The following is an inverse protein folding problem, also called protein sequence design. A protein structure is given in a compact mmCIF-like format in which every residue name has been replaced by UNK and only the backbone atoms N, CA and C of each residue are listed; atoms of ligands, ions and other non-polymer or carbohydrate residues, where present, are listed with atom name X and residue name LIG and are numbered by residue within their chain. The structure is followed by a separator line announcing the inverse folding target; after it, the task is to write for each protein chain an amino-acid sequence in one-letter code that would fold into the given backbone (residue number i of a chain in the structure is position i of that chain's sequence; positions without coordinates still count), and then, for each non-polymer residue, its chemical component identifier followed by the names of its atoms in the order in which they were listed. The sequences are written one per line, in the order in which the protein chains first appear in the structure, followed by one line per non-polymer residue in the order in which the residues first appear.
data_IF_229622630075
#
_entry.id   IF_229622630075
#
_cell.length_a   1.000
_cell.length_b   1.000
_cell.length_c   1.000
_cell.angle_alpha   90.00
_cell.angle_beta   90.00
_cell.angle_gamma   90.00
#
_symmetry.space_group_name_H-M   'P 1'
#
loop_
_entity.id
_entity.type
_entity.pdbx_description
1 polymer ?
#
# COMPACT_ATOMS: atom_id res chain seq x y z
N UNK A 1 -0.80 -21.83 3.81
CA UNK A 1 -1.91 -22.57 4.35
C UNK A 1 -2.39 -23.79 3.99
N UNK A 2 -3.21 -24.45 4.35
CA UNK A 2 -3.31 -25.84 4.38
C UNK A 2 -4.84 -25.59 3.05
N UNK A 3 -4.90 -27.09 2.83
CA UNK A 3 -6.08 -27.09 1.64
C UNK A 3 -7.70 -26.53 3.05
N UNK A 4 -7.70 -27.06 3.89
CA UNK A 4 -8.75 -26.26 5.04
C UNK A 4 -9.11 -25.84 5.17
N UNK A 5 -7.72 -24.46 5.22
CA UNK A 5 -8.32 -23.12 4.95
C UNK A 5 -8.65 -22.56 4.13
N UNK A 6 -8.05 -22.97 3.16
CA UNK A 6 -8.59 -22.61 1.52
C UNK A 6 -9.85 -22.75 1.37
N UNK A 7 -10.91 -24.12 2.04
CA UNK A 7 -12.30 -24.51 1.84
C UNK A 7 -13.60 -23.72 2.34
N UNK A 8 -12.69 -22.60 2.84
CA UNK A 8 -13.62 -21.88 3.92
C UNK A 8 -13.13 -20.40 3.68
N UNK A 9 -12.66 -20.41 2.80
CA UNK A 9 -12.27 -18.78 2.05
C UNK A 9 -13.29 -18.47 0.82
N UNK A 10 -14.03 -17.49 1.59
CA UNK A 10 -15.00 -16.85 1.02
C UNK A 10 -14.36 -15.38 -0.20
N UNK A 11 -13.36 -15.02 0.14
CA UNK A 11 -13.13 -13.52 -0.02
C UNK A 11 -11.57 -13.74 0.49
N UNK A 12 -10.82 -13.54 -0.67
CA UNK A 12 -8.99 -12.93 0.06
C UNK A 12 -8.50 -11.67 -0.50
N UNK A 13 -8.72 -11.06 0.75
CA UNK A 13 -8.20 -9.48 0.57
C UNK A 13 -6.70 -9.04 0.06
N UNK A 14 -5.95 -8.62 -0.44
CA UNK A 14 -5.04 -8.40 -0.76
C UNK A 14 -4.46 -7.14 -0.72
N UNK A 15 -3.34 -6.48 -0.29
CA UNK A 15 -3.00 -5.06 -0.70
C UNK A 15 -1.82 -5.43 -1.68
N UNK A 16 -1.42 -4.15 -2.72
CA UNK A 16 -0.63 -5.03 -3.66
C UNK A 16 -0.05 -3.20 -4.74
N UNK A 17 0.56 -2.92 -4.03
CA UNK A 17 1.91 -2.37 -3.22
C UNK A 17 1.31 -2.76 -1.57
N UNK A 18 1.96 -3.35 -0.53
CA UNK A 18 1.31 -3.21 0.45
C UNK A 18 1.54 -2.49 1.39
N UNK A 19 0.51 -1.81 2.31
CA UNK A 19 0.60 -0.95 3.30
C UNK A 19 0.57 -1.91 4.64
N UNK A 20 1.45 -1.97 5.28
CA UNK A 20 2.85 -1.18 5.82
C UNK A 20 4.21 -0.97 5.31
N UNK A 21 4.09 -2.54 4.43
CA UNK A 21 5.55 -2.97 4.26
C UNK A 21 5.94 -2.52 3.13
N UNK A 22 5.51 -1.92 1.81
CA UNK A 22 5.57 -1.46 0.59
C UNK A 22 5.78 -2.85 -0.12
N UNK A 23 5.84 -4.03 0.24
CA UNK A 23 6.04 -4.95 -0.41
C UNK A 23 5.33 -5.47 -1.75
N UNK A 24 5.54 -6.10 -2.56
CA UNK A 24 5.21 -6.42 -4.01
C UNK A 24 4.88 -7.86 -4.19
N UNK A 25 3.65 -8.57 -4.46
CA UNK A 25 3.58 -9.87 -5.30
C UNK A 25 4.55 -10.19 -6.16
N UNK A 26 4.93 -11.15 -6.39
CA UNK A 26 5.75 -11.92 -7.95
C UNK A 26 4.55 -12.03 -8.64
N UNK A 27 4.82 -11.98 -9.69
CA UNK A 27 4.31 -13.03 -11.16
C UNK A 27 2.98 -14.27 -10.57
N UNK A 28 4.30 -15.30 -9.76
CA UNK A 28 4.16 -16.49 -9.99
C UNK A 28 3.33 -16.69 -8.34
N UNK A 29 3.58 -15.90 -7.70
CA UNK A 29 2.56 -15.66 -6.57
C UNK A 29 1.25 -14.94 -6.59
N UNK A 30 1.19 -14.16 -7.90
CA UNK A 30 -0.41 -13.54 -7.86
C UNK A 30 -0.53 -15.21 -8.94
N UNK A 31 0.00 -15.66 -9.66
CA UNK A 31 -0.44 -17.08 -10.59
C UNK A 31 -1.19 -17.74 -9.62
N UNK A 32 -0.18 -18.26 -8.54
CA UNK A 32 -0.85 -19.31 -7.56
C UNK A 32 -1.89 -18.85 -7.13
N UNK A 33 -2.43 -17.68 -6.53
CA UNK A 33 -3.61 -17.25 -6.01
C UNK A 33 -4.81 -17.33 -6.58
N UNK A 34 -4.12 -16.96 -8.21
CA UNK A 34 -5.32 -17.03 -9.15
C UNK A 34 -5.44 -18.82 -9.15
N UNK A 35 -4.91 -19.33 -9.33
CA UNK A 35 -5.25 -21.12 -9.35
C UNK A 35 -6.36 -21.29 -8.39
N UNK A 36 -5.67 -21.20 -6.94
CA UNK A 36 -6.22 -21.20 -5.69
C UNK A 36 -7.69 -20.96 -5.63
N UNK A 37 -7.95 -19.47 -6.02
CA UNK A 37 -9.26 -18.92 -5.84
C UNK A 37 -10.34 -19.87 -7.30
N UNK A 38 -9.70 -20.26 -8.34
CA UNK A 38 -10.51 -21.16 -9.07
C UNK A 38 -10.70 -22.37 -8.52
N UNK A 39 -9.83 -23.01 -7.39
CA UNK A 39 -9.57 -24.52 -6.86
C UNK A 39 -10.94 -24.11 -5.73
N UNK A 40 -11.02 -23.26 -5.42
CA UNK A 40 -11.46 -23.15 -3.97
C UNK A 40 -12.56 -22.14 -3.70
N UNK A 41 -13.08 -21.86 -5.09
CA UNK A 41 -14.07 -21.25 -5.21
C UNK A 41 -14.50 -20.15 -4.46
N UNK A 42 -12.78 -19.40 -4.26
CA UNK A 42 -13.26 -17.71 -3.62
C UNK A 42 -12.35 -16.49 -3.93
N UNK A 43 -12.85 -15.48 -4.09
CA UNK A 43 -12.34 -13.90 -4.93
C UNK A 43 -11.57 -13.51 -4.48
N UNK A 44 -10.50 -13.00 -4.99
CA UNK A 44 -9.69 -11.90 -4.66
C UNK A 44 -9.61 -10.65 -4.79
N UNK A 45 -9.89 -10.13 -4.34
CA UNK A 45 -9.47 -8.72 -4.08
C UNK A 45 -8.66 -7.76 -3.72
N UNK A 46 -7.94 -7.29 -4.45
CA UNK A 46 -6.44 -6.60 -4.67
C UNK A 46 -6.86 -5.28 -4.64
N UNK A 47 -6.24 -4.17 -3.09
CA UNK A 47 -5.98 -3.11 -3.63
C UNK A 47 -4.70 -2.80 -3.92
N UNK A 48 -4.79 -2.13 -4.91
CA UNK A 48 -3.82 -1.51 -5.97
C UNK A 48 -3.43 0.01 -5.74
N UNK A 49 -4.18 0.50 -4.93
CA UNK A 49 -3.92 2.23 -4.60
C UNK A 49 -2.65 2.67 -4.58
N UNK A 50 -1.68 1.83 -4.13
CA UNK A 50 -0.04 2.25 -4.26
C UNK A 50 0.90 1.65 -5.53
N UNK A 51 0.05 1.05 -7.02
CA UNK A 51 0.31 0.76 -7.94
C UNK A 51 1.29 1.80 -8.48
N UNK A 52 1.11 3.21 -8.92
CA UNK A 52 1.88 3.99 -9.60
C UNK A 52 2.68 4.65 -8.98
N UNK A 53 3.12 4.59 -7.11
CA UNK A 53 4.40 4.68 -6.37
C UNK A 53 5.33 3.84 -6.15
N UNK A 54 6.37 4.06 -6.92
CA UNK A 54 7.57 2.73 -6.75
C UNK A 54 8.81 3.90 -7.66
N UNK A 55 9.66 3.34 -7.48
CA UNK A 55 10.94 3.79 -8.14
C UNK A 55 11.39 3.26 -9.55
N UNK A 56 11.19 4.28 -10.28
CA UNK A 56 11.33 4.16 -11.67
C UNK A 56 12.79 3.37 -12.13
N UNK A 57 13.68 3.90 -11.34
CA UNK A 57 14.73 2.60 -11.47
C UNK A 57 14.97 1.28 -11.43
N UNK A 58 13.06 0.50 -10.63
CA UNK A 58 13.01 -0.69 -10.42
C UNK A 58 11.71 -1.07 -11.01
N UNK A 59 11.37 -2.51 -10.74
CA UNK A 59 10.27 -2.69 -11.97
C UNK A 59 9.19 -2.12 -11.47
N UNK A 60 7.84 -1.98 -12.87
CA UNK A 60 7.04 -1.61 -12.04
C UNK A 60 6.02 -2.40 -11.00
N UNK A 61 5.40 -2.59 -10.09
CA UNK A 61 4.49 -3.22 -9.39
C UNK A 61 3.60 -4.07 -10.38
N UNK A 62 3.52 -5.45 -10.50
CA UNK A 62 2.39 -6.04 -11.11
C UNK A 62 0.78 -6.04 -10.54
N UNK A 63 -0.36 -5.93 -11.24
CA UNK A 63 -1.27 -6.10 -11.22
C UNK A 63 -2.05 -7.53 -11.00
N UNK A 64 -2.48 -7.14 -10.46
CA UNK A 64 -3.61 -8.71 -9.80
C UNK A 64 -4.25 -9.16 -12.15
N UNK A 65 -5.07 -7.88 -12.37
CA UNK A 65 -5.60 -8.40 -13.54
C UNK A 65 -4.66 -8.54 -14.77
N UNK A 66 -3.68 -7.67 -14.94
CA UNK A 66 -2.31 -8.29 -16.06
C UNK A 66 -2.00 -9.67 -15.44
N UNK A 67 -1.74 -10.09 -14.38
CA UNK A 67 -1.36 -11.69 -14.26
C UNK A 67 -2.39 -12.64 -14.88
N UNK A 68 -3.67 -12.28 -14.14
CA UNK A 68 -4.95 -12.62 -14.40
C UNK A 68 -5.22 -13.04 -16.01
N UNK A 69 -4.98 -12.17 -16.90
CA UNK A 69 -4.98 -12.36 -18.34
C UNK A 69 -3.70 -13.22 -18.81
N UNK A 70 -2.43 -12.94 -18.44
CA UNK A 70 -1.17 -13.41 -18.55
C UNK A 70 -0.88 -14.91 -18.26
N UNK A 71 -2.22 -15.51 -17.24
CA UNK A 71 -2.33 -16.79 -16.78
C UNK A 71 -3.56 -17.32 -17.71
N UNK A 72 -3.98 -16.92 -18.60
CA UNK A 72 -4.89 -17.65 -19.17
C UNK A 72 -6.59 -17.59 -18.89
N UNK A 73 -6.70 -16.40 -17.98
CA UNK A 73 -8.30 -15.67 -17.13
C UNK A 73 -8.07 -14.55 -17.78
N UNK A 74 -8.43 -14.27 -19.67
CA UNK A 74 -8.49 -12.61 -20.24
C UNK A 74 -10.24 -12.72 -19.50
N UNK A 75 -11.23 -13.21 -18.60
CA UNK A 75 -12.08 -12.65 -18.49
C UNK A 75 -12.10 -12.31 -16.80
N UNK A 76 -11.13 -12.16 -16.51
CA UNK A 76 -10.66 -11.69 -14.85
C UNK A 76 -11.90 -12.54 -13.84
N UNK A 77 -12.12 -14.05 -14.16
CA UNK A 77 -12.75 -14.72 -13.37
C UNK A 77 -12.41 -14.89 -11.87
N UNK A 78 -13.64 -14.40 -11.34
CA UNK A 78 -12.70 -14.15 -9.06
C UNK A 78 -12.13 -13.51 -8.94
N UNK A 79 -11.22 -12.14 -10.27
CA UNK A 79 -10.41 -11.59 -9.68
C UNK A 79 -10.98 -10.24 -9.39
N UNK A 80 -11.19 -9.17 -8.87
CA UNK A 80 -11.58 -7.69 -8.48
C UNK A 80 -10.54 -6.71 -8.03
N UNK A 81 -9.99 -5.60 -8.35
CA UNK A 81 -9.10 -4.46 -8.29
C UNK A 81 -9.69 -3.43 -7.59
N UNK A 82 -9.32 -2.50 -6.67
CA UNK A 82 -9.16 -1.07 -6.51
C UNK A 82 -8.28 -0.22 -6.76
N UNK A 83 -8.80 0.80 -7.90
CA UNK A 83 -7.62 1.73 -7.69
C UNK A 83 -8.14 3.39 -7.81
N UNK A 84 -7.32 3.97 -6.94
CA UNK A 84 -7.32 5.42 -5.98
C UNK A 84 -7.12 6.34 -6.77
N UNK A 85 -7.01 7.90 -7.24
CA UNK A 85 -6.75 8.68 -7.02
C UNK A 85 -6.12 9.35 -5.92
N UNK A 86 -6.42 8.89 -4.87
CA UNK A 86 -5.65 8.95 -3.44
C UNK A 86 -3.77 8.83 -3.23
N UNK A 87 -3.29 8.15 -3.73
CA UNK A 87 -2.51 7.82 -3.76
C UNK A 87 -1.14 8.22 -5.23
N UNK A 88 -2.20 7.62 -6.32
CA UNK A 88 -1.54 8.47 -7.29
C UNK A 88 -1.57 9.42 -8.01
N UNK A 89 -2.26 9.94 -7.07
CA UNK A 89 -2.13 11.52 -7.53
C UNK A 89 -2.59 12.52 -6.61
N UNK A 90 -2.05 12.11 -5.40
CA UNK A 90 -1.58 12.94 -4.06
C UNK A 90 -3.33 13.54 -3.71
N UNK A 91 -4.68 12.99 -3.86
CA UNK A 91 -5.70 13.46 -3.99
C UNK A 91 -6.37 12.73 -3.35
N UNK A 92 -6.29 12.07 -1.98
CA UNK A 92 -7.34 11.48 -1.20
C UNK A 92 -8.82 12.26 -0.98
N UNK A 93 -8.68 13.81 -0.60
CA UNK A 93 -9.78 14.41 -0.17
C UNK A 93 -11.06 14.19 -1.26
N UNK A 94 -10.82 14.03 -2.97
CA UNK A 94 -11.37 13.99 -4.07
C UNK A 94 -12.39 12.34 -4.03
N UNK A 95 -12.01 11.59 -3.21
CA UNK A 95 -12.72 10.48 -2.71
C UNK A 95 -12.86 9.58 -3.86
N UNK A 96 -12.07 9.46 -4.95
CA UNK A 96 -12.22 9.63 -5.98
C UNK A 96 -11.27 7.92 -6.10
N UNK A 97 -12.27 7.01 -7.08
CA UNK A 97 -11.64 5.34 -7.36
C UNK A 97 -12.40 4.46 -8.30
N UNK A 98 -11.83 3.60 -8.70
CA UNK A 98 -12.54 2.57 -9.59
C UNK A 98 -12.37 1.14 -9.05
N UNK A 99 -13.51 0.77 -9.73
CA UNK A 99 -12.89 -0.98 -9.47
C UNK A 99 -13.34 -1.75 -11.15
N UNK A 100 -12.68 -2.23 -11.33
CA UNK A 100 -12.41 -3.23 -12.55
C UNK A 100 -11.90 -4.73 -12.15
N UNK A 101 -12.66 -6.13 -13.14
CA UNK A 101 -12.23 -7.16 -12.82
C UNK A 101 -13.41 -8.15 -13.48
N UNK A 102 -13.72 -9.08 -12.64
CA UNK A 102 -14.55 -10.07 -12.75
C UNK A 102 -16.46 -9.64 -13.12
N UNK A 103 -16.76 -9.43 -14.57
CA UNK A 103 -18.12 -8.87 -14.84
C UNK A 103 -19.50 -9.28 -13.88
N UNK A 104 -19.13 -10.69 -13.58
CA UNK A 104 -20.47 -10.82 -12.68
C UNK A 104 -20.44 -10.55 -11.39
N UNK A 105 -19.16 -10.42 -10.95
CA UNK A 105 -18.99 -9.88 -9.47
C UNK A 105 -19.52 -8.37 -9.49
N UNK A 106 -19.12 -7.53 -10.59
CA UNK A 106 -19.31 -6.13 -10.78
C UNK A 106 -20.61 -5.79 -10.93
N UNK A 107 -21.30 -6.68 -11.55
CA UNK A 107 -22.61 -6.05 -11.96
C UNK A 107 -23.50 -6.06 -10.55
N UNK A 108 -23.02 -7.28 -9.63
CA UNK A 108 -23.65 -7.52 -8.38
C UNK A 108 -23.36 -5.90 -7.36
N UNK A 109 -22.03 -5.97 -7.92
CA UNK A 109 -21.30 -4.77 -6.73
C UNK A 109 -21.84 -3.43 -6.95
N UNK A 110 -22.26 -3.34 -8.40
CA UNK A 110 -22.98 -2.04 -9.44
C UNK A 110 -24.08 -1.97 -8.29
N UNK A 111 -25.21 -3.19 -8.79
CA UNK A 111 -26.67 -2.99 -7.98
C UNK A 111 -26.24 -2.67 -6.45
N UNK A 112 -25.38 -3.27 -6.01
CA UNK A 112 -25.60 -2.93 -4.26
C UNK A 112 -24.95 -1.22 -4.16
N UNK A 113 -24.21 -0.88 -4.61
CA UNK A 113 -23.52 0.48 -5.00
C UNK A 113 -24.52 1.43 -5.41
N UNK A 114 -25.90 1.23 -5.92
CA UNK A 114 -26.86 2.04 -6.46
C UNK A 114 -27.65 2.32 -4.97
N UNK A 115 -27.92 1.71 -4.22
CA UNK A 115 -28.45 2.31 -2.82
C UNK A 115 -27.35 2.22 -1.39
N UNK A 116 -25.97 1.91 -1.74
CA UNK A 116 -25.61 1.80 -0.62
C UNK A 116 -23.88 2.82 -1.23
N UNK A 117 -23.66 3.92 -0.38
CA UNK A 117 -23.02 5.03 -0.58
C UNK A 117 -23.39 6.05 -1.53
N UNK A 118 -22.45 7.29 -1.48
CA UNK A 118 -22.36 8.45 -2.36
C UNK A 118 -21.81 8.28 -3.52
N UNK A 119 -22.33 8.78 -4.60
CA UNK A 119 -21.52 9.04 -5.99
C UNK A 119 -20.48 10.31 -5.99
N UNK A 120 -19.40 10.55 -6.56
CA UNK A 120 -19.00 11.96 -6.60
C UNK A 120 -19.42 12.84 -6.92
N UNK A 121 -19.87 14.18 -6.64
CA UNK A 121 -20.25 15.38 -7.25
C UNK A 121 -19.36 15.50 -8.80
N UNK A 122 -20.80 16.40 -9.55
CA UNK A 122 -20.16 16.35 -11.03
C UNK A 122 -18.82 17.20 -11.19
N UNK A 123 -18.38 18.45 -10.10
CA UNK A 123 -17.60 18.85 -10.05
C UNK A 123 -16.10 17.75 -9.75
N UNK A 124 -15.98 17.13 -9.44
CA UNK A 124 -15.27 15.63 -8.86
C UNK A 124 -15.28 14.63 -9.75
N UNK A 125 -16.37 14.37 -10.58
CA UNK A 125 -15.92 13.81 -11.48
C UNK A 125 -15.35 14.36 -12.62
N UNK A 126 -15.55 15.47 -13.51
CA UNK A 126 -14.35 16.16 -13.95
C UNK A 126 -13.15 16.40 -13.50
N UNK A 127 -12.93 16.68 -12.34
CA UNK A 127 -11.25 16.84 -11.87
C UNK A 127 -11.00 15.68 -11.42
N UNK A 128 -11.56 14.11 -11.29
CA UNK A 128 -11.21 12.95 -11.58
C UNK A 128 -10.77 12.62 -13.09
N UNK A 129 -11.38 12.71 -14.00
CA UNK A 129 -11.01 12.64 -15.07
C UNK A 129 -10.16 13.59 -15.97
N UNK A 130 -9.61 14.27 -15.16
CA UNK A 130 -8.39 15.52 -16.06
C UNK A 130 -7.44 14.46 -15.07
N UNK A 131 -7.57 14.29 -13.99
CA UNK A 131 -6.60 13.57 -13.25
C UNK A 131 -6.07 11.80 -13.65
N UNK A 132 -6.90 11.54 -14.29
CA UNK A 132 -7.06 10.32 -14.91
C UNK A 132 -6.22 10.25 -16.02
N UNK A 133 -6.48 11.41 -17.13
CA UNK A 133 -5.75 11.60 -17.92
C UNK A 133 -4.37 12.51 -18.22
N UNK A 134 -3.53 12.72 -17.29
CA UNK A 134 -2.58 13.20 -17.07
C UNK A 134 -1.53 12.64 -16.58
N UNK A 135 0.02 12.02 -16.95
CA UNK A 135 0.64 11.16 -16.17
C UNK A 135 2.21 11.99 -16.03
N UNK A 136 1.88 13.09 -16.36
CA UNK A 136 2.94 14.40 -15.99
C UNK A 136 2.81 14.20 -14.85
N UNK A 137 1.92 14.68 -13.42
CA UNK A 137 2.02 14.63 -12.81
C UNK A 137 2.35 13.15 -11.45
N UNK A 138 1.72 12.51 -12.30
CA UNK A 138 2.35 10.98 -11.31
C UNK A 138 3.51 10.73 -11.86
N UNK A 139 4.19 10.96 -13.10
CA UNK A 139 6.08 10.58 -12.92
C UNK A 139 6.43 11.40 -12.26
N UNK A 140 6.47 13.26 -12.22
CA UNK A 140 6.78 13.93 -10.88
C UNK A 140 6.78 13.43 -9.36
N UNK A 141 5.49 13.07 -9.15
CA UNK A 141 4.94 12.77 -7.87
C UNK A 141 5.95 11.23 -7.29
N UNK A 142 6.25 10.84 -8.51
CA UNK A 142 6.61 9.57 -8.17
C UNK A 142 8.61 9.59 -8.02
N UNK A 143 8.85 10.52 -9.25
CA UNK A 143 10.07 11.39 -8.77
C UNK A 143 10.51 11.88 -7.10
N UNK A 144 9.40 12.60 -6.51
CA UNK A 144 9.89 13.04 -5.27
C UNK A 144 10.07 12.27 -4.25
N UNK A 145 9.19 10.74 -4.71
CA UNK A 145 9.22 10.20 -3.68
C UNK A 145 10.52 8.86 -3.88
N UNK A 146 10.80 9.32 -4.95
CA UNK A 146 12.41 8.66 -4.90
C UNK A 146 13.11 9.46 -4.46
N UNK A 147 13.08 10.79 -4.39
CA UNK A 147 14.00 11.25 -3.83
C UNK A 147 14.24 11.47 -1.89
N UNK A 148 12.85 11.62 -1.49
CA UNK A 148 12.23 11.00 -0.17
C UNK A 148 13.22 9.92 0.61
N UNK A 149 13.11 8.58 0.10
CA UNK A 149 13.39 7.73 0.47
C UNK A 149 15.22 7.87 0.05
N UNK A 150 15.68 8.13 -0.85
CA UNK A 150 17.15 7.96 -1.00
C UNK A 150 17.80 9.12 0.22
N UNK A 151 17.17 10.14 0.13
CA UNK A 151 17.48 11.18 1.44
C UNK A 151 17.12 10.60 2.96
N UNK A 152 16.40 10.26 3.09
CA UNK A 152 15.71 9.66 4.70
C UNK A 152 16.26 8.30 4.34
N UNK A 153 16.53 7.53 3.38
CA UNK A 153 17.24 6.34 4.33
C UNK A 153 18.96 6.43 4.40
N UNK A 154 19.56 7.18 3.27
CA UNK A 154 21.29 7.64 3.59
C UNK A 154 21.55 8.54 5.16
N UNK A 155 20.29 9.53 5.40
CA UNK A 155 20.15 9.98 6.97
C UNK A 155 20.26 8.88 7.71
N UNK A 156 19.35 7.61 7.86
CA UNK A 156 18.86 6.95 9.20
C UNK A 156 19.79 5.68 8.84
N UNK A 157 21.16 5.41 7.95
CA UNK A 157 21.68 4.60 7.58
C UNK A 157 22.73 4.03 8.82
N UNK A 158 22.72 3.20 9.60
CA UNK A 158 23.42 2.30 10.67
C UNK A 158 22.71 3.08 12.23
N UNK A 159 21.25 4.25 11.80
CA UNK A 159 20.82 4.05 12.97
C UNK A 159 19.46 3.12 13.37
N UNK A 160 18.74 3.06 12.41
CA UNK A 160 17.74 1.92 12.18
C UNK A 160 17.95 0.92 11.36
N UNK A 161 17.21 -0.31 11.40
CA UNK A 161 17.42 -0.89 10.25
C UNK A 161 15.98 -0.96 9.33
N UNK A 162 16.74 -0.43 7.89
CA UNK A 162 15.74 -0.39 7.35
C UNK A 162 16.02 -1.42 5.76
N UNK A 163 15.09 -1.38 5.36
CA UNK A 163 14.47 -1.79 3.96
C UNK A 163 14.04 -0.95 2.85
N UNK A 164 14.17 -0.48 1.77
CA UNK A 164 13.63 0.12 0.90
C UNK A 164 12.57 -0.35 0.26
N UNK A 165 11.15 -0.05 0.59
CA UNK A 165 10.41 -0.81 0.21
C UNK A 165 10.28 -0.57 -1.00
N UNK A 166 9.79 -2.14 -2.51
CA UNK A 166 9.41 -2.28 -3.22
C UNK A 166 8.41 -0.53 -3.99
N UNK A 167 7.66 -0.25 -4.03
CA UNK A 167 6.49 0.19 -3.67
C UNK A 167 5.99 1.21 -2.62
N UNK A 168 5.42 2.24 -2.80
CA UNK A 168 4.60 2.93 -1.66
C UNK A 168 5.14 3.83 -0.84
N UNK A 169 5.03 4.83 -0.43
CA UNK A 169 5.35 5.54 0.40
C UNK A 169 5.66 5.45 2.29
N UNK A 170 5.85 4.68 2.26
CA UNK A 170 6.18 4.27 3.41
C UNK A 170 7.65 3.38 4.27
N UNK A 171 8.35 3.71 5.10
CA UNK A 171 9.33 2.83 5.88
C UNK A 171 8.99 2.24 7.33
N UNK A 172 9.32 0.97 6.78
CA UNK A 172 8.24 0.06 8.03
C UNK A 172 9.78 -0.40 8.79
N UNK A 173 10.18 0.80 9.67
CA UNK A 173 11.47 0.44 10.48
C UNK A 173 11.43 -0.32 11.45
N UNK A 174 12.17 -1.23 12.08
CA UNK A 174 12.24 -2.03 13.33
C UNK A 174 13.06 -0.88 14.33
N UNK A 175 12.04 -0.92 15.15
CA UNK A 175 12.72 -0.44 16.29
C UNK A 175 13.47 -0.95 17.70
N UNK A 176 14.74 0.08 18.37
CA UNK A 176 15.53 -0.63 19.07
C UNK A 176 15.07 -1.04 20.67
N UNK A 177 13.67 -0.34 20.65
CA UNK A 177 12.85 -0.43 22.07
C UNK A 177 11.72 -0.88 21.30
N UNK A 178 10.93 -1.15 22.75
CA UNK A 178 8.96 -1.06 22.36
C UNK A 178 8.90 0.11 20.50
N UNK A 179 7.75 -0.37 19.97
CA UNK A 179 7.15 0.15 18.74
C UNK A 179 6.52 1.46 19.29
N UNK A 180 5.55 1.13 20.42
CA UNK A 180 4.36 2.05 21.52
C UNK A 180 5.20 2.67 22.08
N UNK A 181 6.51 2.24 23.30
CA UNK A 181 7.17 3.33 23.25
C UNK A 181 8.63 4.16 22.82
N UNK A 182 8.99 3.95 21.50
CA UNK A 182 9.09 4.53 20.15
C UNK A 182 8.75 5.60 20.17
N UNK A 183 7.39 5.58 19.78
CA UNK A 183 6.34 6.63 19.20
C UNK A 183 6.19 7.32 19.99
N UNK A 184 5.79 7.07 21.28
CA UNK A 184 5.51 7.94 22.44
C UNK A 184 6.21 9.13 22.77
N UNK A 185 8.00 8.36 22.92
CA UNK A 185 8.87 9.11 23.21
C UNK A 185 9.65 9.86 22.12
N UNK A 186 9.64 9.93 21.07
CA UNK A 186 9.55 10.20 19.45
C UNK A 186 8.67 11.51 19.51
N UNK A 187 7.67 11.42 20.13
CA UNK A 187 6.65 12.23 19.90
C UNK A 187 6.80 13.47 20.65
N UNK A 188 7.07 13.31 22.31
CA UNK A 188 7.54 14.08 22.99
C UNK A 188 8.85 14.62 22.88
N UNK A 189 10.01 13.88 22.58
CA UNK A 189 11.27 14.65 22.48
C UNK A 189 11.29 15.43 20.76
N UNK A 190 10.58 14.73 20.11
CA UNK A 190 11.05 15.39 18.24
C UNK A 190 9.67 16.05 17.32
N UNK A 191 8.75 15.65 18.44
CA UNK A 191 7.54 16.36 17.64
C UNK A 191 7.20 16.00 16.56
N UNK A 192 7.38 14.24 16.27
CA UNK A 192 7.83 13.51 15.77
C UNK A 192 6.56 12.53 15.53
N UNK A 193 5.74 12.51 14.81
CA UNK A 193 4.29 11.24 14.54
C UNK A 193 4.63 10.00 13.54
N UNK A 194 4.56 9.03 14.36
CA UNK A 194 4.86 7.24 13.55
C UNK A 194 3.82 6.88 14.12
N UNK A 195 3.69 5.81 13.05
CA UNK A 195 2.51 4.51 13.96
C UNK A 195 3.06 3.50 14.18
N UNK A 196 2.76 3.20 15.48
CA UNK A 196 3.48 1.55 15.85
C UNK A 196 2.76 0.56 15.29
N UNK A 197 3.67 -0.44 14.91
CA UNK A 197 3.22 -1.33 13.89
C UNK A 197 2.47 -1.84 15.13
N UNK A 198 2.19 -2.88 15.84
CA UNK A 198 1.12 -2.97 16.60
C UNK A 198 -0.43 -2.80 16.56
N UNK A 199 -0.76 -1.77 15.91
CA UNK A 199 -1.96 -0.82 16.12
C UNK A 199 -1.85 -1.10 14.26
N UNK A 200 -1.09 -1.63 13.73
CA UNK A 200 -1.33 -1.97 12.40
C UNK A 200 -1.43 -3.68 11.84
N UNK A 201 -1.58 -4.16 13.22
CA UNK A 201 -1.18 -5.65 13.32
C UNK A 201 -2.08 -6.50 14.05
N UNK A 202 -2.05 -8.31 13.77
CA UNK A 202 -2.67 -8.54 15.08
C UNK A 202 -1.89 -10.05 15.60
N UNK A 203 -2.22 -10.35 16.86
CA UNK A 203 -1.73 -11.37 17.45
C UNK A 203 -1.93 -12.53 16.56
N UNK A 204 -0.47 -13.41 16.33
CA UNK A 204 -1.09 -14.73 15.49
C UNK A 204 -0.47 -15.45 16.65
N UNK A 205 -0.28 -16.97 15.91
CA UNK A 205 0.08 -18.12 17.06
C UNK A 205 1.63 -18.24 16.67
N UNK A 206 2.40 -17.01 15.89
CA UNK A 206 3.78 -16.91 16.02
C UNK A 206 4.27 -15.38 16.61
N UNK A 207 3.47 -14.77 17.47
CA UNK A 207 3.96 -13.71 17.81
C UNK A 207 3.29 -12.07 16.89
N UNK A 208 3.04 -10.91 17.21
CA UNK A 208 2.80 -9.91 16.88
C UNK A 208 3.59 -9.52 15.51
N UNK A 209 3.17 -9.66 14.29
CA UNK A 209 4.33 -9.38 13.10
C UNK A 209 4.54 -7.63 13.13
N UNK A 210 3.59 -7.22 13.64
CA UNK A 210 3.99 -5.24 13.51
C UNK A 210 5.07 -5.22 14.95
N UNK A 211 5.29 -5.51 15.85
CA UNK A 211 5.85 -5.62 17.34
C UNK A 211 7.36 -5.25 17.15
N UNK A 212 7.69 -4.06 17.45
CA UNK A 212 8.86 -3.33 17.74
C UNK A 212 9.40 -2.90 15.86
N UNK A 213 8.05 -2.55 15.45
CA UNK A 213 7.92 -1.79 14.36
C UNK A 213 7.48 -0.64 14.20
N UNK A 214 7.78 0.32 13.50
CA UNK A 214 6.95 1.75 13.12
C UNK A 214 7.37 1.69 11.64
N UNK A 215 5.30 2.65 11.32
CA UNK A 215 5.65 2.85 9.72
C UNK A 215 5.39 4.39 10.17
N UNK A 216 7.05 5.07 8.92
CA UNK A 216 6.99 6.22 8.45
C UNK A 216 6.42 6.46 7.40
N UNK A 217 4.97 7.32 7.54
CA UNK A 217 5.17 7.75 5.75
C UNK A 217 5.74 9.05 4.98
N UNK A 218 6.29 9.16 4.27
CA UNK A 218 7.30 9.82 4.04
C UNK A 218 6.29 10.95 2.93
N UNK A 219 4.88 11.85 3.63
CA UNK A 219 4.16 12.38 3.07
C UNK A 219 4.88 13.97 2.81
N UNK A 220 5.39 14.40 3.82
CA UNK A 220 5.35 15.62 3.90
C UNK A 220 6.90 16.08 2.75
N UNK A 221 6.92 17.68 2.43
CA UNK A 221 7.50 18.17 1.71
C UNK A 221 9.27 17.08 1.92
N UNK A 222 10.53 17.43 0.93
CA UNK A 222 11.73 16.77 0.86
C UNK A 222 12.25 17.02 2.22
N UNK A 223 12.24 18.70 2.47
CA UNK A 223 13.31 19.10 3.78
C UNK A 223 12.46 18.35 4.61
N UNK A 224 11.43 18.36 5.34
CA UNK A 224 10.82 18.51 6.10
C UNK A 224 10.94 16.93 6.09
N UNK A 225 10.59 15.70 4.90
CA UNK A 225 11.20 14.12 5.58
C UNK A 225 13.16 14.23 5.84
N UNK A 226 13.65 15.49 5.36
CA UNK A 226 15.29 14.86 5.78
C UNK A 226 15.15 15.84 7.19
N UNK A 227 14.50 16.54 7.68
CA UNK A 227 14.82 17.69 8.53
C UNK A 227 14.42 16.23 9.96
N UNK A 228 13.46 15.90 10.21
CA UNK A 228 12.58 14.89 10.46
C UNK A 228 13.59 13.23 10.47
N UNK A 229 14.23 12.94 9.32
CA UNK A 229 14.97 12.08 9.70
C UNK A 229 15.98 12.69 10.67
N UNK A 230 17.28 13.29 10.70
CA UNK A 230 17.90 14.08 11.24
C UNK A 230 17.35 14.01 12.61
N UNK A 231 16.07 14.23 13.13
CA UNK A 231 15.89 14.47 14.32
C UNK A 231 15.50 13.07 15.04
N UNK A 232 15.22 12.01 14.19
CA UNK A 232 15.12 10.54 14.58
C UNK A 232 16.28 10.36 14.61
N UNK A 233 16.94 10.42 14.04
CA UNK A 233 18.87 9.89 14.60
C UNK A 233 19.24 10.75 15.54
N UNK A 234 18.85 12.06 15.98
CA UNK A 234 19.25 12.39 17.01
C UNK A 234 18.93 11.71 18.49
N UNK A 235 17.86 11.51 18.24
CA UNK A 235 16.52 10.61 19.37
C UNK A 235 17.29 9.42 19.50
N UNK A 236 17.70 8.32 18.53
CA UNK A 236 18.38 6.91 18.68
C UNK A 236 19.51 7.31 19.84
N UNK A 237 20.04 7.86 19.26
CA UNK A 237 21.47 8.50 19.75
C UNK A 237 20.97 8.65 21.75
N UNK A 238 19.75 8.74 22.10
CA UNK A 238 19.45 9.29 23.26
C UNK A 238 18.76 7.56 24.52
N UNK A 239 18.52 6.76 23.55
CA UNK A 239 18.15 5.63 23.93
C UNK A 239 19.22 5.01 24.88
#
# INVERSE_FOLDING_TARGET
MDDSTWEKCQLLYICNPGNPSGATHTAEQLKKLIELAHRFDFIIVADECYSEIYDEQQAKPLGLLEISERSGNPRFSRCVVFHSLSKRSNAPGLRSGFVAGDADILKSYFSYRTYHGCTMSVPTQHASIAAWNDEAHVSHNRSLYTQKFNDVMAILANSLELKKPDAGFYLWAKTPISDIEFAAKLFEQQHITVLPGQYLSRETANGNPGQNHVRMALVAPVEECSEAAHRIKQFIKTL
#
